data_IF_749102788507
#
_entry.id   IF_749102788507
#
_cell.length_a   1.000
_cell.length_b   1.000
_cell.length_c   1.000
_cell.angle_alpha   90.00
_cell.angle_beta   90.00
_cell.angle_gamma   90.00
#
_symmetry.space_group_name_H-M   'P 1'
#
loop_
_entity.id
_entity.type
_entity.pdbx_description
1 polymer ?
#
# COMPACT_ATOMS: atom_id res chain seq x y z
N UNK A 1 -18.07 -28.90 17.72
CA UNK A 1 -16.80 -28.17 16.75
C UNK A 1 -15.74 -29.35 16.88
N UNK A 2 -14.96 -29.33 15.38
CA UNK A 2 -13.90 -29.80 15.83
C UNK A 2 -13.13 -28.41 16.09
N UNK A 3 -12.37 -29.03 17.30
CA UNK A 3 -11.35 -27.62 17.62
C UNK A 3 -10.18 -27.80 16.83
N UNK A 4 -10.10 -26.23 15.91
CA UNK A 4 -9.16 -26.10 15.10
C UNK A 4 -7.91 -25.95 15.92
N UNK A 5 -6.73 -26.97 15.52
CA UNK A 5 -5.77 -27.00 16.21
C UNK A 5 -4.88 -25.70 16.25
N UNK A 6 -4.58 -25.36 16.94
CA UNK A 6 -3.80 -24.28 17.37
C UNK A 6 -2.83 -24.07 16.60
N UNK A 7 -2.08 -23.33 15.71
CA UNK A 7 -1.52 -23.14 14.89
C UNK A 7 -0.26 -22.95 15.64
N UNK A 8 1.05 -24.16 15.47
CA UNK A 8 2.59 -23.25 16.10
C UNK A 8 2.39 -21.94 16.39
N UNK A 9 3.24 -21.47 17.28
CA UNK A 9 3.22 -19.94 17.43
C UNK A 9 4.61 -19.36 16.25
N UNK A 10 4.38 -18.32 16.00
CA UNK A 10 4.63 -18.04 14.93
C UNK A 10 5.94 -17.47 15.57
N UNK A 11 7.32 -17.53 14.92
CA UNK A 11 8.39 -17.12 15.43
C UNK A 11 8.90 -15.96 14.45
N UNK A 12 8.68 -14.68 15.12
CA UNK A 12 9.11 -13.48 14.11
C UNK A 12 10.44 -12.97 14.04
N UNK A 13 11.53 -13.97 14.81
CA UNK A 13 12.79 -13.89 14.57
C UNK A 13 13.64 -14.95 13.84
N UNK A 14 12.94 -15.53 13.15
CA UNK A 14 13.72 -16.50 12.14
C UNK A 14 13.87 -16.27 10.81
N UNK A 15 15.10 -16.09 10.22
CA UNK A 15 16.01 -15.92 9.33
C UNK A 15 14.69 -15.90 7.99
N UNK A 16 13.45 -17.00 7.76
CA UNK A 16 12.65 -17.38 7.16
C UNK A 16 11.63 -16.51 6.95
N UNK A 17 11.09 -15.84 8.44
CA UNK A 17 9.97 -14.90 8.43
C UNK A 17 11.03 -13.59 8.54
N UNK A 18 11.67 -13.48 8.56
CA UNK A 18 12.01 -11.91 8.38
C UNK A 18 12.56 -11.77 6.56
N UNK A 19 12.88 -12.44 6.11
CA UNK A 19 13.04 -12.49 4.80
C UNK A 19 11.51 -12.03 3.83
N UNK A 20 10.94 -13.39 4.22
CA UNK A 20 9.56 -12.87 3.54
C UNK A 20 8.85 -11.61 4.04
N UNK A 21 9.27 -11.17 5.48
CA UNK A 21 8.53 -10.31 6.31
C UNK A 21 9.34 -9.01 5.03
N UNK A 22 10.10 -8.87 4.73
CA UNK A 22 11.07 -8.16 4.45
C UNK A 22 10.58 -7.24 2.39
N UNK A 23 9.93 -8.20 1.86
CA UNK A 23 8.84 -8.19 0.47
C UNK A 23 7.71 -7.42 1.30
N UNK A 24 7.00 -8.29 2.00
CA UNK A 24 5.64 -7.84 2.38
C UNK A 24 5.59 -6.69 2.85
N UNK A 25 6.84 -6.27 3.71
CA UNK A 25 6.36 -4.97 4.34
C UNK A 25 7.30 -3.88 3.08
N UNK A 26 7.76 -4.01 2.36
CA UNK A 26 8.24 -3.32 1.17
C UNK A 26 6.90 -3.02 0.53
N UNK A 27 6.16 -3.80 0.48
CA UNK A 27 4.73 -3.94 -0.47
C UNK A 27 3.95 -3.14 -0.08
N UNK A 28 3.42 -3.17 1.24
CA UNK A 28 3.05 -1.80 2.30
C UNK A 28 3.38 -0.76 2.10
N UNK A 29 4.47 -0.63 2.07
CA UNK A 29 5.40 0.64 2.15
C UNK A 29 5.16 1.30 0.96
N UNK A 30 5.50 0.59 -0.24
CA UNK A 30 5.07 0.94 -1.24
C UNK A 30 3.52 1.86 -1.91
N UNK A 31 2.87 0.62 -1.35
CA UNK A 31 1.23 0.25 -1.62
C UNK A 31 0.87 2.19 -1.18
N UNK A 32 1.30 2.61 -0.02
CA UNK A 32 1.20 3.60 1.09
C UNK A 32 1.54 4.52 0.52
N UNK A 33 2.51 4.66 -0.27
CA UNK A 33 3.58 6.08 -0.88
C UNK A 33 3.00 6.49 -2.18
N UNK A 34 2.17 5.05 -2.64
CA UNK A 34 1.52 5.46 -4.20
C UNK A 34 0.24 5.73 -3.74
N UNK A 35 -0.21 5.37 -3.30
CA UNK A 35 -1.97 5.65 -2.44
C UNK A 35 -1.89 7.48 -1.99
N UNK A 36 -0.53 7.49 -1.50
CA UNK A 36 -0.61 9.59 -1.56
C UNK A 36 -0.35 9.98 -2.52
N UNK A 37 -0.02 9.18 -3.32
CA UNK A 37 0.85 10.18 -4.52
C UNK A 37 -0.50 10.41 -5.41
N UNK A 38 -1.11 9.11 -5.48
CA UNK A 38 -2.88 8.95 -6.60
C UNK A 38 -3.65 10.20 -5.59
N UNK A 39 -3.93 10.12 -4.56
CA UNK A 39 -4.85 11.27 -3.82
C UNK A 39 -4.05 12.65 -3.90
N UNK A 40 -2.78 12.92 -4.43
CA UNK A 40 -2.47 13.95 -5.08
C UNK A 40 -3.12 14.53 -5.73
N UNK A 41 -2.48 13.51 -7.05
CA UNK A 41 -2.86 13.79 -8.25
C UNK A 41 -4.71 13.74 -8.70
N UNK A 42 -5.28 12.86 -8.01
CA UNK A 42 -6.85 12.90 -8.06
C UNK A 42 -7.18 14.23 -7.30
N UNK A 43 -6.42 14.91 -6.52
CA UNK A 43 -7.02 16.12 -6.18
C UNK A 43 -6.68 17.46 -7.02
N UNK A 44 -5.67 16.79 -7.64
CA UNK A 44 -5.74 18.38 -9.14
C UNK A 44 -6.77 18.20 -10.75
N UNK A 45 -7.09 16.84 -10.17
CA UNK A 45 -8.29 16.40 -10.95
C UNK A 45 -9.51 16.82 -10.49
N UNK A 46 -9.66 16.59 -9.45
CA UNK A 46 -11.19 17.01 -8.76
C UNK A 46 -11.08 18.42 -8.18
N UNK A 47 -11.57 19.28 -8.34
CA UNK A 47 -10.75 20.92 -8.08
C UNK A 47 -12.10 20.74 -6.54
N UNK A 48 -12.87 20.27 -6.68
CA UNK A 48 -14.56 20.59 -5.71
C UNK A 48 -14.07 19.76 -4.40
N UNK A 49 -13.29 18.42 -4.74
CA UNK A 49 -12.83 17.22 -3.51
C UNK A 49 -11.75 17.71 -3.60
N UNK A 50 -10.61 18.68 -3.80
CA UNK A 50 -9.91 18.71 -3.37
C UNK A 50 -8.99 18.39 -1.73
N UNK A 51 -9.56 19.09 -0.51
CA UNK A 51 -9.24 19.27 0.43
C UNK A 51 -9.26 17.72 0.61
N UNK A 52 -10.36 17.54 0.74
CA UNK A 52 -10.93 15.84 1.15
C UNK A 52 -9.92 15.17 0.78
N UNK A 53 -9.38 14.75 -0.58
CA UNK A 53 -8.48 14.07 -1.22
C UNK A 53 -7.00 14.16 -0.58
N UNK A 54 -6.45 15.31 -0.46
CA UNK A 54 -5.09 16.28 0.41
C UNK A 54 -5.74 15.55 1.74
N UNK A 55 -6.61 15.26 2.50
CA UNK A 55 -6.92 14.93 3.73
C UNK A 55 -6.73 13.28 3.53
N UNK A 56 -6.34 12.67 2.73
CA UNK A 56 -6.80 11.09 2.37
C UNK A 56 -5.17 10.97 1.98
N UNK A 57 -4.32 11.56 1.39
CA UNK A 57 -3.11 11.79 1.02
C UNK A 57 -2.13 11.48 2.27
N UNK A 58 -2.40 12.68 3.64
CA UNK A 58 -2.14 12.88 4.37
C UNK A 58 -2.45 11.43 5.50
N UNK A 59 -3.43 10.50 4.93
CA UNK A 59 -3.64 9.47 6.10
C UNK A 59 -2.53 8.26 5.56
N UNK A 60 -2.58 8.20 3.97
CA UNK A 60 -1.61 6.99 3.47
C UNK A 60 -0.59 7.11 4.43
N UNK A 61 0.33 8.65 4.02
CA UNK A 61 1.60 9.01 4.66
C UNK A 61 1.82 8.76 5.97
N UNK A 62 0.76 8.63 6.78
CA UNK A 62 0.60 8.14 8.67
C UNK A 62 0.94 6.51 8.16
N UNK A 63 -0.30 5.86 7.90
CA UNK A 63 0.22 4.17 7.50
C UNK A 63 1.33 4.00 6.97
N UNK A 64 1.98 4.81 5.87
CA UNK A 64 3.59 4.30 5.47
C UNK A 64 4.31 4.40 6.58
N UNK A 65 4.62 5.74 7.35
CA UNK A 65 5.06 5.46 8.62
C UNK A 65 4.79 4.77 9.25
N UNK A 66 3.75 4.04 10.01
CA UNK A 66 3.12 3.50 10.97
C UNK A 66 4.00 1.80 9.85
N UNK A 67 3.88 1.53 9.15
CA UNK A 67 4.88 0.21 8.22
C UNK A 67 6.26 0.10 8.38
N UNK A 68 7.25 1.23 8.47
CA UNK A 68 8.12 1.48 8.32
C UNK A 68 8.66 1.49 10.02
N UNK A 69 8.04 1.80 10.78
CA UNK A 69 8.33 1.66 12.72
C UNK A 69 8.00 -0.16 12.58
N UNK A 70 7.60 -1.10 12.15
CA UNK A 70 7.00 -2.50 12.08
C UNK A 70 8.24 -3.36 10.81
N UNK A 71 9.00 -2.57 10.35
CA UNK A 71 9.94 -3.42 9.87
C UNK A 71 11.14 -2.63 10.86
N UNK A 72 11.35 -1.79 11.36
CA UNK A 72 12.45 -1.37 12.10
C UNK A 72 12.06 -2.19 13.52
N UNK A 73 10.78 -2.56 13.95
CA UNK A 73 10.97 -3.22 15.21
C UNK A 73 11.08 -4.92 15.33
N UNK A 74 11.11 -5.08 13.97
CA UNK A 74 11.68 -6.49 13.61
C UNK A 74 13.21 -6.76 13.07
N UNK A 75 13.72 -5.69 12.93
CA UNK A 75 15.05 -4.88 11.87
C UNK A 75 15.27 -6.17 11.13
N UNK A 76 14.39 -5.52 9.87
CA UNK A 76 14.27 -6.13 8.82
C UNK A 76 14.25 -4.63 7.67
N UNK A 77 15.49 -4.37 6.67
CA UNK A 77 15.37 -3.82 5.46
C UNK A 77 14.10 -3.99 4.42
N UNK A 78 13.46 -3.64 4.44
CA UNK A 78 12.44 -3.88 3.43
C UNK A 78 12.84 -3.53 1.75
N UNK A 79 12.70 -4.63 1.19
CA UNK A 79 12.99 -4.58 -0.26
C UNK A 79 11.94 -3.93 -1.57
N UNK A 80 12.42 -2.29 -1.19
CA UNK A 80 11.81 -1.63 -2.19
C UNK A 80 11.92 -1.57 -3.58
N UNK A 81 13.27 -2.39 -3.92
CA UNK A 81 13.23 -2.58 -5.22
C UNK A 81 11.87 -3.88 -5.55
N UNK A 82 11.80 -4.79 -5.20
CA UNK A 82 10.91 -6.16 -5.21
C UNK A 82 9.24 -5.34 -5.12
N UNK A 83 9.17 -4.29 -4.21
CA UNK A 83 7.50 -3.74 -4.27
C UNK A 83 7.30 -2.60 -5.21
N UNK A 84 8.11 -1.90 -5.89
CA UNK A 84 8.15 -1.26 -7.18
C UNK A 84 7.51 -1.83 -8.02
N UNK A 85 8.44 -2.71 -8.36
CA UNK A 85 8.00 -4.17 -9.71
C UNK A 85 6.94 -4.32 -9.46
N UNK A 86 6.81 -4.69 -7.99
CA UNK A 86 5.12 -5.26 -7.72
C UNK A 86 3.90 -4.70 -8.48
N UNK A 87 4.31 -3.20 -7.73
CA UNK A 87 3.04 -2.44 -8.52
C UNK A 87 3.18 -1.91 -10.01
N UNK A 88 4.34 -1.79 -10.42
CA UNK A 88 4.52 -1.39 -11.81
C UNK A 88 3.81 -1.33 -12.82
N UNK A 89 2.92 -2.27 -13.47
CA UNK A 89 2.28 -2.07 -13.99
C UNK A 89 0.27 -1.47 -13.72
N UNK A 90 -0.03 -1.62 -12.44
CA UNK A 90 -1.15 -0.97 -12.11
C UNK A 90 -0.66 0.45 -11.48
N UNK A 91 0.68 0.93 -10.88
CA UNK A 91 1.02 2.05 -11.04
C UNK A 91 0.85 2.92 -12.52
N UNK A 92 1.67 2.24 -13.96
CA UNK A 92 1.39 2.65 -15.47
C UNK A 92 0.08 2.40 -15.68
N UNK A 93 -0.77 1.92 -15.37
CA UNK A 93 -2.06 1.80 -15.87
C UNK A 93 -2.88 3.14 -15.23
N UNK A 94 -2.64 3.53 -13.86
CA UNK A 94 -2.94 4.92 -13.03
C UNK A 94 -2.40 6.24 -13.75
N UNK A 95 -1.65 6.02 -13.95
CA UNK A 95 -0.35 7.04 -14.75
C UNK A 95 -0.85 7.38 -15.99
N UNK A 96 -0.89 6.41 -16.63
CA UNK A 96 -2.15 6.47 -18.59
C UNK A 96 -3.06 7.03 -17.91
N UNK A 97 -4.34 6.63 -17.00
CA UNK A 97 -5.82 7.04 -17.07
C UNK A 97 -5.47 8.98 -16.58
N UNK A 98 -4.53 8.68 -15.59
CA UNK A 98 -4.13 10.79 -15.04
C UNK A 98 -4.03 11.40 -15.91
N UNK A 99 -2.96 11.31 -17.28
CA UNK A 99 -2.55 11.55 -18.28
C UNK A 99 -3.98 12.19 -19.07
N UNK A 100 -4.40 10.76 -19.48
CA UNK A 100 -5.85 10.99 -20.26
C UNK A 100 -7.34 11.40 -19.66
N UNK A 101 -6.52 12.00 -17.99
CA UNK A 101 -8.06 12.42 -17.90
C UNK A 101 -9.35 11.88 -17.23
N UNK A 102 -8.85 10.20 -16.81
CA UNK A 102 -9.65 9.47 -16.79
C UNK A 102 -10.28 8.87 -15.24
N UNK A 103 -10.71 10.16 -14.48
CA UNK A 103 -10.92 10.25 -13.15
C UNK A 103 -11.03 9.05 -12.83
N UNK A 104 -12.59 8.20 -13.58
CA UNK A 104 -13.68 6.99 -12.86
C UNK A 104 -12.09 5.86 -12.90
N UNK A 105 -11.70 5.53 -13.86
CA UNK A 105 -10.88 4.98 -14.16
C UNK A 105 -9.62 5.18 -12.99
N UNK A 106 -8.71 6.22 -12.82
CA UNK A 106 -7.98 6.31 -11.66
C UNK A 106 -8.94 6.44 -10.69
N UNK A 107 -9.85 6.45 -9.78
CA UNK A 107 -10.80 6.13 -8.80
C UNK A 107 -10.71 4.77 -8.09
N UNK A 108 -11.36 3.98 -9.58
CA UNK A 108 -11.53 2.34 -9.89
C UNK A 108 -10.45 1.55 -9.05
N UNK A 109 -9.05 2.54 -9.51
CA UNK A 109 -7.88 1.71 -9.10
C UNK A 109 -7.61 1.93 -7.71
N UNK A 110 -7.70 3.32 -7.34
CA UNK A 110 -7.07 4.10 -6.27
C UNK A 110 -7.99 3.40 -5.48
N UNK A 111 -9.14 3.99 -5.01
CA UNK A 111 -10.14 4.08 -3.87
C UNK A 111 -11.15 2.49 -3.60
N UNK A 112 -11.06 1.53 -5.02
CA UNK A 112 -11.59 0.61 -5.03
C UNK A 112 -10.70 -0.74 -5.04
N UNK A 113 -10.09 -0.82 -6.29
CA UNK A 113 -9.14 -2.15 -6.37
C UNK A 113 -7.98 -2.05 -5.00
N UNK A 114 -7.19 -1.43 -5.02
CA UNK A 114 -5.69 -1.33 -4.11
C UNK A 114 -6.57 -1.40 -2.79
N UNK A 115 -7.68 -0.08 -2.33
CA UNK A 115 -8.31 0.16 -0.60
C UNK A 115 -8.55 -1.36 -0.30
N UNK A 116 -9.66 -2.00 -1.19
CA UNK A 116 -10.13 -3.23 -1.08
C UNK A 116 -9.29 -4.27 -0.56
N UNK A 117 -7.92 -3.82 -1.50
CA UNK A 117 -6.95 -5.44 -1.43
C UNK A 117 -5.92 -5.27 -0.59
N UNK A 118 -5.47 -3.77 0.19
CA UNK A 118 -5.22 -3.31 1.92
C UNK A 118 -5.92 -4.01 2.60
N UNK A 119 -6.98 -3.69 2.67
CA UNK A 119 -8.27 -4.18 3.92
C UNK A 119 -8.28 -5.37 4.13
N UNK A 120 -8.23 -6.22 3.03
CA UNK A 120 -8.25 -7.62 3.18
C UNK A 120 -6.82 -8.39 3.68
N UNK A 121 -5.54 -7.44 3.14
CA UNK A 121 -4.34 -7.81 3.90
C UNK A 121 -4.15 -7.72 4.83
N UNK A 122 -4.36 -6.60 5.68
CA UNK A 122 -4.72 -6.35 6.98
C UNK A 122 -5.08 -6.94 7.57
#
# INVERSE_FOLDING_TARGET
MPQLEASPAIDFQTATYKDAYSRINAIVIEGEQEAHDNYLTLAEMLADKKEELIGLSKMENRHMKGFQACGKNLKVTPDMVFAKEFFSELHENFQKASAEGKVVTCLLIQSLIIECFAIAAY
#
